data_IF_527401974073
#
_entry.id   IF_527401974073
#
_cell.length_a   1.000
_cell.length_b   1.000
_cell.length_c   1.000
_cell.angle_alpha   90.00
_cell.angle_beta   90.00
_cell.angle_gamma   90.00
#
_symmetry.space_group_name_H-M   'P 1'
#
loop_
_entity.id
_entity.type
_entity.pdbx_description
1 polymer ?
#
# COMPACT_ATOMS: atom_id res chain seq x y z
N UNK A 1 -26.93 4.31 -1.02
CA UNK A 1 -25.33 3.13 -1.65
C UNK A 1 -25.06 3.38 -2.78
N UNK A 2 -23.94 4.08 -2.84
CA UNK A 2 -23.75 4.75 -4.21
C UNK A 2 -23.17 3.18 -5.14
N UNK A 3 -23.28 2.69 -6.25
CA UNK A 3 -23.30 1.31 -6.63
C UNK A 3 -21.98 2.42 -8.02
N UNK A 4 -20.33 1.50 -7.83
CA UNK A 4 -19.67 1.83 -8.82
C UNK A 4 -19.39 0.91 -9.41
N UNK A 5 -18.99 0.84 -10.77
CA UNK A 5 -18.64 -0.45 -12.12
C UNK A 5 -17.34 0.45 -11.90
N UNK A 6 -16.41 -0.89 -11.72
CA UNK A 6 -15.37 -0.80 -12.33
C UNK A 6 -14.91 -2.25 -12.99
N UNK A 7 -14.27 -1.62 -14.30
CA UNK A 7 -13.22 -2.47 -14.86
C UNK A 7 -12.11 -2.37 -14.92
N UNK A 8 -11.74 -3.99 -14.72
CA UNK A 8 -10.45 -4.09 -14.58
C UNK A 8 -9.89 -5.62 -15.62
N UNK A 9 -8.72 -5.77 -16.12
CA UNK A 9 -8.14 -6.66 -16.58
C UNK A 9 -8.31 -8.07 -16.10
N UNK A 10 -8.73 -9.04 -17.41
CA UNK A 10 -9.37 -10.16 -16.76
C UNK A 10 -8.57 -10.76 -15.81
N UNK A 11 -7.18 -10.86 -15.82
CA UNK A 11 -5.98 -11.35 -15.08
C UNK A 11 -6.24 -10.71 -13.28
N UNK A 12 -6.75 -9.41 -13.21
CA UNK A 12 -7.22 -8.66 -11.98
C UNK A 12 -8.10 -9.51 -11.20
N UNK A 13 -9.47 -9.56 -12.14
CA UNK A 13 -10.85 -9.59 -11.76
C UNK A 13 -10.25 -11.47 -11.15
N UNK A 14 -9.28 -12.44 -11.93
CA UNK A 14 -9.09 -13.79 -11.40
C UNK A 14 -8.80 -14.20 -10.40
N UNK A 15 -7.62 -13.23 -10.22
CA UNK A 15 -6.83 -13.06 -8.72
C UNK A 15 -7.58 -12.44 -7.93
N UNK A 16 -8.31 -11.35 -8.09
CA UNK A 16 -9.55 -10.88 -7.23
C UNK A 16 -10.36 -11.53 -6.43
N UNK A 17 -11.12 -12.75 -7.23
CA UNK A 17 -11.82 -13.53 -7.20
C UNK A 17 -11.00 -14.53 -5.81
N UNK A 18 -9.87 -15.48 -6.69
CA UNK A 18 -9.22 -15.95 -6.07
C UNK A 18 -8.89 -15.95 -4.10
N UNK A 19 -8.80 -14.56 -4.16
CA UNK A 19 -8.45 -14.05 -2.99
C UNK A 19 -9.52 -13.77 -2.27
N UNK A 20 -10.74 -13.47 -2.45
CA UNK A 20 -11.96 -12.82 -1.97
C UNK A 20 -12.13 -14.61 -1.05
N UNK A 21 -12.36 -15.30 -2.19
CA UNK A 21 -12.19 -16.93 -1.80
C UNK A 21 -11.35 -17.69 -0.40
N UNK A 22 -10.58 -17.49 -0.76
CA UNK A 22 -9.20 -17.48 -0.14
C UNK A 22 -9.62 -16.82 1.81
N UNK A 23 -10.19 -15.84 1.47
CA UNK A 23 -10.30 -14.77 2.42
C UNK A 23 -11.63 -15.06 3.00
N UNK A 24 -12.23 -16.31 2.77
CA UNK A 24 -13.70 -16.42 2.96
C UNK A 24 -14.71 -14.98 2.81
N UNK A 25 -14.90 -14.18 2.09
CA UNK A 25 -15.20 -13.09 1.44
C UNK A 25 -15.69 -12.49 -0.10
N UNK A 26 -16.21 -11.76 0.08
CA UNK A 26 -16.91 -11.63 -1.25
C UNK A 26 -16.12 -10.15 -2.13
N UNK A 27 -16.23 -9.96 -3.40
CA UNK A 27 -15.13 -8.99 -4.11
C UNK A 27 -15.42 -7.93 -4.00
N UNK A 28 -16.59 -7.40 -3.64
CA UNK A 28 -17.08 -6.32 -3.11
C UNK A 28 -15.99 -5.27 -2.00
N UNK A 29 -16.21 -6.41 -0.91
CA UNK A 29 -16.40 -6.37 0.67
C UNK A 29 -14.82 -6.82 0.44
N UNK A 30 -14.13 -7.73 -0.04
CA UNK A 30 -12.05 -7.35 -0.41
C UNK A 30 -11.74 -6.20 -0.78
N UNK A 31 -12.66 -5.40 -1.90
CA UNK A 31 -12.01 -4.06 -2.95
C UNK A 31 -13.04 -2.90 -2.04
N UNK A 32 -13.71 -3.06 -1.17
CA UNK A 32 -13.81 -1.78 0.26
C UNK A 32 -12.78 -1.85 0.98
N UNK A 33 -12.26 -2.83 1.44
CA UNK A 33 -11.47 -2.92 2.95
C UNK A 33 -10.37 -2.50 1.96
N UNK A 34 -9.50 -3.17 0.92
CA UNK A 34 -8.49 -2.74 0.15
C UNK A 34 -8.82 -0.91 -0.26
N UNK A 35 -9.70 -0.34 -0.34
CA UNK A 35 -9.99 0.67 -0.90
C UNK A 35 -10.08 1.84 0.51
N UNK A 36 -10.85 1.40 1.31
CA UNK A 36 -10.28 1.69 2.95
C UNK A 36 -9.19 1.82 3.29
N UNK A 37 -8.37 0.94 3.28
CA UNK A 37 -6.83 0.57 3.68
C UNK A 37 -6.24 1.63 2.94
N UNK A 38 -6.51 1.67 1.82
CA UNK A 38 -5.59 2.84 0.54
C UNK A 38 -5.67 3.85 1.36
N UNK A 39 -7.16 4.41 1.25
CA UNK A 39 -7.96 5.85 1.75
C UNK A 39 -7.75 6.51 2.78
N UNK A 40 -7.07 5.66 3.66
CA UNK A 40 -6.53 5.95 4.63
C UNK A 40 -5.01 6.47 4.63
N UNK A 41 -4.61 5.83 3.65
CA UNK A 41 -3.12 6.55 2.66
C UNK A 41 -3.49 7.61 2.30
N UNK A 42 -4.43 8.01 1.32
CA UNK A 42 -4.49 9.01 0.62
C UNK A 42 -5.33 10.29 1.66
N UNK A 43 -6.43 9.96 2.58
CA UNK A 43 -6.93 11.05 2.73
C UNK A 43 -6.46 11.39 4.61
N UNK A 44 -5.04 11.55 4.75
CA UNK A 44 -4.75 11.80 6.09
C UNK A 44 -4.15 13.03 5.82
N UNK A 45 -4.77 14.54 5.78
CA UNK A 45 -4.36 15.83 5.51
C UNK A 45 -3.19 16.40 6.44
N UNK A 46 -3.35 15.59 7.71
CA UNK A 46 -2.47 15.75 8.95
C UNK A 46 -1.57 14.84 9.00
N UNK A 47 -1.04 14.70 7.99
CA UNK A 47 1.26 14.38 7.95
C UNK A 47 1.16 13.36 8.89
N UNK A 48 0.77 12.06 9.27
CA UNK A 48 0.64 10.72 9.95
C UNK A 48 1.44 9.65 8.78
N UNK A 49 0.81 9.43 8.15
CA UNK A 49 1.21 8.81 7.11
C UNK A 49 1.73 8.85 5.44
N UNK A 50 2.88 8.91 5.50
CA UNK A 50 3.99 9.30 4.39
C UNK A 50 3.17 9.01 2.96
N UNK A 51 3.00 10.03 1.89
CA UNK A 51 2.36 9.71 0.75
C UNK A 51 2.44 8.58 0.28
N UNK A 52 1.73 7.93 -0.51
CA UNK A 52 1.66 6.62 -1.32
C UNK A 52 2.74 6.48 -2.23
N UNK A 53 3.28 7.60 -3.03
CA UNK A 53 4.37 7.82 -3.64
C UNK A 53 5.30 8.53 -3.41
N UNK A 54 6.00 8.56 -2.19
CA UNK A 54 6.70 8.58 -1.58
C UNK A 54 7.44 7.52 -0.90
N UNK A 55 6.46 6.46 -0.33
CA UNK A 55 5.90 5.19 -0.02
C UNK A 55 6.87 4.34 -0.88
N UNK A 56 6.46 4.40 -2.13
CA UNK A 56 7.27 3.90 -3.24
C UNK A 56 8.18 4.13 -3.90
N UNK A 57 8.39 5.33 -3.53
CA UNK A 57 10.05 5.59 -4.16
C UNK A 57 10.87 5.30 -2.63
N UNK A 58 10.65 5.47 -1.70
CA UNK A 58 11.48 4.72 -0.76
C UNK A 58 11.54 3.34 -0.80
N UNK A 59 10.53 2.40 -1.24
CA UNK A 59 10.76 0.84 -1.00
C UNK A 59 11.63 0.66 -2.41
N UNK A 60 11.14 1.99 -3.72
CA UNK A 60 12.22 1.42 -4.65
C UNK A 60 14.01 1.88 -4.60
N UNK A 61 14.20 2.67 -3.65
CA UNK A 61 15.75 3.11 -3.73
C UNK A 61 16.04 1.68 -2.57
N UNK A 62 15.39 1.69 -1.89
CA UNK A 62 15.61 0.40 -0.24
C UNK A 62 16.13 -0.90 -1.21
N UNK A 63 14.96 -1.10 -2.16
CA UNK A 63 15.72 -2.14 -3.30
C UNK A 63 16.85 -2.57 -3.81
N UNK A 64 17.54 -0.77 -4.09
CA UNK A 64 18.69 -0.61 -4.53
C UNK A 64 19.79 -0.92 -3.33
N UNK A 65 19.81 -1.54 -2.07
CA UNK A 65 20.54 -1.81 -0.82
C UNK A 65 21.13 -0.28 -0.98
N UNK A 66 20.11 1.24 -0.76
CA UNK A 66 20.49 1.99 -0.54
C UNK A 66 19.74 2.54 1.20
N UNK A 67 21.20 2.72 1.94
CA UNK A 67 20.91 2.80 3.29
C UNK A 67 19.47 4.20 3.64
N UNK A 68 19.24 4.10 4.75
CA UNK A 68 18.02 5.13 5.25
C UNK A 68 19.05 6.49 4.87
N UNK A 69 19.73 6.34 5.35
CA UNK A 69 20.56 8.17 5.35
C UNK A 69 20.79 8.73 3.62
N UNK A 70 20.97 7.41 2.94
CA UNK A 70 21.27 7.77 1.73
C UNK A 70 19.79 8.37 0.65
N UNK A 71 18.70 7.25 0.87
CA UNK A 71 17.41 7.34 0.60
C UNK A 71 17.56 8.64 1.25
N UNK A 72 17.32 9.62 2.55
CA UNK A 72 16.84 10.77 2.88
C UNK A 72 17.84 11.87 2.68
N UNK A 73 19.35 11.48 2.07
CA UNK A 73 19.64 12.67 0.97
C UNK A 73 19.51 12.46 -0.57
N UNK A 74 19.42 11.49 -1.30
CA UNK A 74 18.68 10.95 -2.28
C UNK A 74 17.05 12.03 -2.57
N UNK A 75 16.46 12.06 -1.90
CA UNK A 75 15.32 12.46 -1.84
C UNK A 75 14.81 14.02 -1.11
N UNK A 76 16.25 14.16 -0.38
CA UNK A 76 16.30 15.95 0.33
C UNK A 76 14.75 15.75 1.21
N UNK A 77 15.07 14.57 2.08
CA UNK A 77 14.03 14.52 3.36
C UNK A 77 14.32 14.38 4.48
N UNK A 78 14.10 14.48 5.54
CA UNK A 78 14.52 14.81 6.61
C UNK A 78 14.69 12.92 7.34
N UNK A 79 15.25 12.39 7.83
CA UNK A 79 15.63 11.28 8.10
C UNK A 79 14.30 10.32 8.81
N UNK A 80 13.77 11.25 9.75
CA UNK A 80 12.03 10.82 10.06
C UNK A 80 11.21 10.71 9.58
N UNK A 81 11.44 11.39 8.49
CA UNK A 81 10.56 10.65 7.33
C UNK A 81 10.35 9.68 6.06
N UNK A 82 11.50 9.49 6.16
CA UNK A 82 12.47 8.09 5.36
C UNK A 82 11.59 7.12 6.40
N UNK A 83 11.92 7.01 7.89
CA UNK A 83 12.22 6.67 8.95
C UNK A 83 10.57 5.75 8.98
N UNK A 84 9.66 6.53 8.72
CA UNK A 84 8.28 6.82 8.75
C UNK A 84 7.42 5.98 7.64
N UNK A 85 8.44 5.89 6.13
CA UNK A 85 7.81 5.19 4.93
C UNK A 85 8.53 3.97 5.19
N UNK A 86 9.92 3.27 5.79
CA UNK A 86 10.10 2.59 5.93
C UNK A 86 8.80 0.99 6.83
N UNK A 87 8.65 2.04 8.14
CA UNK A 87 7.97 1.49 9.24
C UNK A 87 6.68 1.30 8.58
N UNK A 88 5.89 2.07 7.28
CA UNK A 88 4.61 2.08 6.82
C UNK A 88 4.37 0.71 5.91
N UNK A 89 6.05 0.40 4.95
CA UNK A 89 5.74 -0.58 4.17
C UNK A 89 6.32 -1.84 4.61
N UNK A 90 6.59 -1.86 5.72
CA UNK A 90 6.71 -3.41 6.41
C UNK A 90 4.92 -3.47 7.11
N UNK A 91 4.46 -2.40 7.99
CA UNK A 91 2.78 -2.46 7.73
C UNK A 91 2.54 -3.29 6.65
N UNK A 92 2.52 -2.77 5.54
CA UNK A 92 1.72 -2.78 4.36
C UNK A 92 2.37 -4.30 3.33
N UNK A 93 3.41 -4.57 3.97
CA UNK A 93 4.06 -6.34 3.62
C UNK A 93 3.05 -7.09 4.58
N UNK A 94 3.03 -7.00 5.91
CA UNK A 94 2.76 -7.90 6.84
C UNK A 94 1.31 -7.48 6.86
N UNK A 95 0.30 -6.97 6.12
CA UNK A 95 -1.11 -7.19 5.45
C UNK A 95 -1.04 -8.21 4.46
N UNK A 96 -0.17 -7.39 3.38
CA UNK A 96 -0.26 -8.19 2.32
C UNK A 96 -0.22 -9.86 2.59
N UNK A 97 0.84 -10.26 3.21
CA UNK A 97 1.36 -11.53 3.66
C UNK A 97 -0.01 -11.98 3.89
N UNK A 98 -0.71 -11.93 4.99
CA UNK A 98 -2.15 -12.06 5.48
C UNK A 98 -3.12 -12.22 4.48
N UNK A 99 -3.08 -11.81 3.61
CA UNK A 99 -4.03 -12.14 2.73
C UNK A 99 -3.53 -12.85 0.87
N UNK A 100 -2.13 -13.17 1.05
CA UNK A 100 -1.35 -14.40 0.41
C UNK A 100 -1.28 -15.61 1.08
N UNK A 101 -1.75 -15.75 2.10
CA UNK A 101 -1.96 -17.37 2.76
C UNK A 101 -3.73 -17.96 2.60
#
# INVERSE_FOLDING_TARGET
>A
MTEITIRVAPDVNRRLRARAQQAGTNVPLLVGDLVATSAALLTDPELSTPPRALLRKVAELHEHEATPAMIAQQLDLPDATVSACLVELDRLARIADRYTR
#
